data_IF_271659512775
#
_entry.id   IF_271659512775
#
_cell.length_a   1.000
_cell.length_b   1.000
_cell.length_c   1.000
_cell.angle_alpha   90.00
_cell.angle_beta   90.00
_cell.angle_gamma   90.00
#
_symmetry.space_group_name_H-M   'P 1'
#
loop_
_entity.id
_entity.type
_entity.pdbx_description
1 polymer ?
#
# COMPACT_ATOMS: atom_id res chain seq x y z
N UNK A 1 -20.42 -16.31 15.69
CA UNK A 1 -19.86 -15.06 14.91
C UNK A 1 -18.40 -15.34 14.95
N UNK A 2 -17.62 -15.60 16.15
CA UNK A 2 -16.15 -16.20 16.20
C UNK A 2 -15.88 -17.17 15.77
N UNK A 3 -15.92 -17.78 15.97
CA UNK A 3 -15.59 -19.18 15.17
C UNK A 3 -15.52 -19.13 13.76
N UNK A 4 -16.35 -18.65 13.34
CA UNK A 4 -16.97 -18.25 11.63
C UNK A 4 -15.48 -17.40 11.29
N UNK A 5 -15.26 -16.34 12.00
CA UNK A 5 -14.33 -15.73 11.64
C UNK A 5 -12.98 -15.94 11.98
N UNK A 6 -12.53 -16.96 12.86
CA UNK A 6 -11.29 -17.52 13.12
C UNK A 6 -11.07 -18.87 12.19
N UNK A 7 -12.09 -19.25 11.11
CA UNK A 7 -11.96 -20.70 10.10
C UNK A 7 -11.68 -19.47 9.22
N UNK A 8 -11.36 -18.58 8.75
CA UNK A 8 -11.39 -17.95 7.42
C UNK A 8 -10.01 -17.96 6.90
N UNK A 9 -9.69 -18.34 5.33
CA UNK A 9 -8.30 -18.53 5.41
C UNK A 9 -7.35 -17.33 5.76
N UNK A 10 -6.02 -17.23 5.67
CA UNK A 10 -5.00 -15.98 6.11
C UNK A 10 -5.00 -15.20 5.10
N UNK A 11 -5.45 -14.95 4.09
CA UNK A 11 -5.58 -14.24 2.47
C UNK A 11 -6.70 -13.22 3.23
N UNK A 12 -8.03 -13.75 3.61
CA UNK A 12 -9.30 -13.17 3.95
C UNK A 12 -8.80 -11.58 4.75
N UNK A 13 -8.70 -10.74 4.65
CA UNK A 13 -8.67 -9.17 5.23
C UNK A 13 -9.84 -8.74 5.92
N UNK A 14 -10.47 -8.75 7.34
CA UNK A 14 -11.16 -8.29 7.65
C UNK A 14 -11.76 -7.09 8.21
N UNK A 15 -12.43 -5.95 7.84
CA UNK A 15 -12.35 -4.48 8.38
C UNK A 15 -13.75 -4.60 9.03
N UNK A 16 -13.97 -4.16 9.82
CA UNK A 16 -15.17 -3.58 10.46
C UNK A 16 -15.28 -2.41 11.12
N UNK A 17 -15.91 -1.49 11.12
CA UNK A 17 -16.57 -0.05 11.89
C UNK A 17 -16.32 -0.44 13.74
N UNK A 18 -15.70 0.24 14.46
CA UNK A 18 -15.85 -0.07 15.85
C UNK A 18 -16.67 0.62 16.17
N UNK A 19 -17.48 0.90 16.01
CA UNK A 19 -18.86 2.15 16.75
C UNK A 19 -18.89 3.38 17.11
N UNK A 20 -19.92 4.16 17.54
CA UNK A 20 -20.36 5.68 17.49
C UNK A 20 -21.16 6.29 18.55
N UNK A 21 -20.58 5.37 19.61
CA UNK A 21 -21.50 5.48 21.02
C UNK A 21 -20.63 6.65 21.93
N UNK A 22 -18.85 6.80 21.83
CA UNK A 22 -17.53 7.28 21.91
C UNK A 22 -17.23 7.02 23.36
N UNK A 23 -18.32 5.36 23.50
CA UNK A 23 -17.63 4.64 24.91
C UNK A 23 -16.49 3.87 24.67
N UNK A 24 -16.04 3.20 25.83
CA UNK A 24 -15.11 2.24 25.83
C UNK A 24 -15.55 0.47 25.62
N UNK A 25 -16.61 0.23 25.63
CA UNK A 25 -16.98 -1.30 25.29
C UNK A 25 -16.68 -1.47 23.93
N UNK A 26 -16.37 -2.75 23.93
CA UNK A 26 -15.95 -3.24 22.66
C UNK A 26 -17.45 -4.12 21.70
N UNK A 27 -17.32 -3.68 20.75
CA UNK A 27 -18.32 -3.36 19.85
C UNK A 27 -17.60 -4.35 18.62
N UNK A 28 -18.62 -5.87 18.53
CA UNK A 28 -18.46 -7.10 17.68
C UNK A 28 -19.08 -6.64 16.17
N UNK A 29 -18.51 -7.29 15.13
CA UNK A 29 -16.95 -8.25 15.23
C UNK A 29 -15.35 -7.32 15.07
N UNK A 30 -15.35 -5.98 15.18
CA UNK A 30 -14.71 -5.18 15.66
C UNK A 30 -13.27 -5.24 16.24
N UNK A 31 -13.79 -5.44 17.38
CA UNK A 31 -13.30 -5.79 18.55
C UNK A 31 -12.50 -7.06 18.53
N UNK A 32 -12.63 -8.44 17.56
CA UNK A 32 -11.69 -9.66 17.52
C UNK A 32 -10.36 -9.21 17.25
N UNK A 33 -9.51 -9.98 17.59
CA UNK A 33 -8.20 -9.80 16.97
C UNK A 33 -8.04 -10.23 15.59
N UNK A 34 -8.72 -10.68 14.86
CA UNK A 34 -8.34 -10.88 13.75
C UNK A 34 -9.38 -9.81 12.45
N UNK A 35 -9.46 -9.08 13.44
CA UNK A 35 -10.59 -8.00 12.38
C UNK A 35 -9.92 -6.52 12.55
N UNK A 36 -9.49 -5.86 11.72
CA UNK A 36 -9.26 -4.43 11.46
C UNK A 36 -10.58 -3.35 12.04
N UNK A 37 -10.09 -3.11 13.49
CA UNK A 37 -10.77 -2.10 13.81
C UNK A 37 -11.07 -0.75 13.32
N UNK A 38 -12.12 0.01 12.79
CA UNK A 38 -11.88 1.38 11.85
C UNK A 38 -12.07 1.86 12.91
N UNK A 39 -11.75 2.97 13.93
CA UNK A 39 -12.17 4.75 14.16
C UNK A 39 -12.47 5.43 13.48
N UNK A 40 -12.60 6.61 13.84
CA UNK A 40 -13.27 7.85 12.69
C UNK A 40 -13.11 9.51 13.16
N UNK A 41 -12.03 9.70 12.42
CA UNK A 41 -11.46 11.21 12.60
C UNK A 41 -12.15 11.93 11.21
N UNK A 42 -11.91 13.99 11.92
CA UNK A 42 -12.63 14.50 10.88
C UNK A 42 -11.75 15.17 10.04
N UNK A 43 -11.79 16.04 9.27
CA UNK A 43 -11.14 16.52 7.96
C UNK A 43 -9.64 17.52 8.82
N UNK A 44 -9.53 17.85 10.04
CA UNK A 44 -8.50 18.12 11.16
C UNK A 44 -7.79 17.09 11.77
N UNK A 45 -8.18 15.94 11.35
CA UNK A 45 -7.03 14.41 12.15
C UNK A 45 -7.87 14.99 13.34
N UNK A 46 -8.79 14.64 13.66
CA UNK A 46 -9.01 14.85 15.13
C UNK A 46 -10.28 13.95 15.16
N UNK A 47 -9.92 13.43 16.39
CA UNK A 47 -11.11 12.30 16.76
C UNK A 47 -12.12 12.62 16.95
N UNK A 48 -13.34 12.23 16.57
CA UNK A 48 -15.01 12.61 16.48
C UNK A 48 -15.10 11.86 18.14
N UNK A 49 -15.36 12.55 18.88
CA UNK A 49 -16.00 12.28 20.46
C UNK A 49 -16.88 10.87 20.85
N UNK A 50 -17.64 10.85 19.18
CA UNK A 50 -18.48 9.66 19.22
C UNK A 50 -17.52 8.19 18.41
N UNK A 51 -16.39 8.61 17.98
CA UNK A 51 -15.93 7.40 17.71
C UNK A 51 -15.56 6.51 19.01
N UNK A 52 -15.42 5.32 19.13
CA UNK A 52 -15.27 4.22 19.94
C UNK A 52 -13.90 4.29 20.57
N UNK A 53 -13.82 4.16 21.98
CA UNK A 53 -12.51 4.18 22.47
C UNK A 53 -11.85 2.87 22.97
N UNK A 54 -11.29 2.08 22.73
CA UNK A 54 -10.44 1.18 23.24
C UNK A 54 -9.48 0.50 23.03
N UNK A 55 -8.38 -0.44 23.48
CA UNK A 55 -7.69 -1.72 23.41
C UNK A 55 -7.76 -2.51 21.80
N UNK A 56 -8.90 -2.35 21.38
CA UNK A 56 -8.92 -3.00 20.12
C UNK A 56 -9.11 -2.20 19.00
N UNK A 57 -9.16 -0.45 18.89
CA UNK A 57 -9.03 0.24 17.59
C UNK A 57 -8.07 -0.34 17.06
N UNK A 58 -7.69 -0.41 15.80
CA UNK A 58 -6.79 -0.75 14.88
C UNK A 58 -5.92 0.73 14.59
N UNK A 59 -7.13 1.19 13.92
CA UNK A 59 -6.12 2.46 12.99
C UNK A 59 -8.04 3.23 12.98
N UNK A 60 -7.70 4.54 12.63
CA UNK A 60 -8.42 5.59 11.87
C UNK A 60 -8.46 5.94 10.39
N UNK A 61 -10.21 6.36 9.74
CA UNK A 61 -10.22 6.49 8.84
C UNK A 61 -10.93 7.94 8.73
N UNK A 62 -10.60 9.22 8.15
CA UNK A 62 -11.81 9.99 7.74
C UNK A 62 -13.21 9.53 8.09
N UNK A 63 -14.37 10.04 8.94
CA UNK A 63 -15.38 9.76 8.71
C UNK A 63 -16.34 10.54 9.72
N UNK A 64 -15.83 11.80 9.39
CA UNK A 64 -16.62 12.55 9.52
C UNK A 64 -17.34 13.83 8.50
N UNK A 65 -18.57 13.99 8.68
CA UNK A 65 -18.70 14.66 7.13
C UNK A 65 -18.89 13.87 5.98
N UNK A 66 -18.66 12.75 5.55
CA UNK A 66 -18.17 11.90 4.50
C UNK A 66 -19.42 11.77 3.67
N UNK A 67 -19.24 12.46 1.76
CA UNK A 67 -20.11 12.46 1.08
C UNK A 67 -20.11 10.94 0.58
N UNK A 68 -21.80 10.45 0.55
CA UNK A 68 -21.49 9.37 0.47
C UNK A 68 -22.90 9.46 -0.74
N UNK A 69 -23.24 8.04 -1.54
CA UNK A 69 -24.12 7.87 -2.32
C UNK A 69 -25.20 7.35 -1.86
N UNK A 70 -26.49 8.22 -1.98
CA UNK A 70 -27.84 7.96 -1.43
C UNK A 70 -28.90 7.55 -2.97
N UNK A 71 -30.01 5.97 -2.59
CA UNK A 71 -30.91 5.97 -3.66
C UNK A 71 -32.43 6.15 -2.88
N UNK A 72 -32.30 6.52 -1.43
CA UNK A 72 -33.32 6.97 -1.17
C UNK A 72 -34.57 8.34 -1.07
N UNK A 73 -33.40 9.20 -1.63
CA UNK A 73 -34.17 10.67 -2.22
C UNK A 73 -34.46 10.73 -3.61
N UNK A 74 -35.61 10.61 -3.97
CA UNK A 74 -36.74 10.24 -4.94
C UNK A 74 -36.80 11.82 -5.57
N UNK A 75 -36.04 12.64 -5.13
CA UNK A 75 -35.83 14.17 -5.74
C UNK A 75 -34.94 14.76 -6.09
N UNK A 76 -33.37 14.35 -6.01
CA UNK A 76 -32.34 15.01 -5.03
C UNK A 76 -30.84 14.44 -6.00
N UNK A 77 -29.62 14.96 -5.20
CA UNK A 77 -28.41 14.99 -6.27
C UNK A 77 -28.25 13.43 -6.00
N UNK A 78 -28.99 12.50 -5.16
CA UNK A 78 -28.08 10.97 -5.36
C UNK A 78 -27.04 10.85 -4.23
N UNK A 79 -27.13 12.08 -3.08
CA UNK A 79 -25.95 11.99 -2.20
C UNK A 79 -25.96 12.44 -1.05
N UNK A 80 -25.53 12.20 -0.04
CA UNK A 80 -26.07 12.42 1.59
C UNK A 80 -24.30 12.24 2.27
N UNK A 81 -24.00 13.70 3.06
CA UNK A 81 -23.57 13.29 4.21
C UNK A 81 -23.92 13.03 4.87
N UNK A 82 -22.75 11.59 5.88
CA UNK A 82 -22.95 10.80 6.90
C UNK A 82 -21.46 11.24 7.48
N UNK A 83 -22.01 10.87 8.92
CA UNK A 83 -20.68 10.41 9.89
C UNK A 83 -20.44 9.26 10.72
N UNK A 84 -19.41 8.71 10.92
CA UNK A 84 -19.38 7.54 11.64
C UNK A 84 -18.10 6.80 10.97
N UNK A 85 -17.93 5.24 12.48
CA UNK A 85 -16.83 4.71 12.04
C UNK A 85 -17.76 3.70 10.39
N UNK A 86 -18.60 3.86 10.17
CA UNK A 86 -19.40 2.81 9.30
C UNK A 86 -18.55 3.67 8.24
N UNK A 87 -18.51 4.87 7.97
CA UNK A 87 -18.45 5.73 6.92
C UNK A 87 -16.43 5.79 7.09
N UNK A 88 -15.97 5.39 8.07
CA UNK A 88 -14.50 5.13 8.12
C UNK A 88 -13.88 3.95 7.33
N UNK A 89 -14.79 2.90 7.73
CA UNK A 89 -13.96 1.13 7.28
C UNK A 89 -13.89 1.18 6.06
N UNK A 90 -14.87 1.53 5.07
CA UNK A 90 -14.77 1.68 3.70
C UNK A 90 -13.06 1.91 2.92
N UNK A 91 -12.68 3.27 3.83
CA UNK A 91 -11.39 3.83 3.30
C UNK A 91 -10.52 3.14 3.51
N UNK A 92 -10.12 1.87 4.79
CA UNK A 92 -9.51 1.18 5.11
C UNK A 92 -9.69 -0.15 4.10
N UNK A 93 -11.02 -0.18 4.07
CA UNK A 93 -11.38 -1.66 2.75
C UNK A 93 -10.56 -1.20 1.67
N UNK A 94 -10.93 -0.11 0.73
CA UNK A 94 -10.35 0.32 0.18
C UNK A 94 -9.05 -0.13 -0.27
N UNK A 95 -8.05 0.64 0.82
CA UNK A 95 -6.55 -0.01 0.60
C UNK A 95 -6.53 -1.61 0.57
N UNK A 96 -7.10 -2.48 1.40
CA UNK A 96 -7.40 -3.88 1.32
C UNK A 96 -7.76 -4.16 0.06
N UNK A 97 -8.11 -3.71 -0.89
CA UNK A 97 -8.68 -4.02 -1.63
C UNK A 97 -7.61 -3.59 -2.82
N UNK A 98 -6.93 -2.79 -2.69
CA UNK A 98 -5.78 -2.08 -3.83
C UNK A 98 -4.70 -3.08 -3.49
N UNK A 99 -4.60 -3.65 -1.83
CA UNK A 99 -3.13 -4.37 -1.83
C UNK A 99 -3.06 -5.75 -2.48
N UNK A 100 -5.37 -6.40 -2.24
CA UNK A 100 -5.43 -7.34 -2.85
C UNK A 100 -5.27 -7.64 -4.11
N UNK A 101 -5.34 -6.55 -5.29
CA UNK A 101 -5.65 -6.28 -6.69
C UNK A 101 -3.95 -6.66 -7.41
N UNK A 102 -2.77 -6.00 -6.02
CA UNK A 102 -1.42 -6.09 -6.44
C UNK A 102 -1.16 -7.51 -6.29
N UNK A 103 -1.43 -8.00 -5.03
CA UNK A 103 -1.23 -9.89 -4.29
C UNK A 103 -2.52 -10.50 -3.60
N UNK A 104 -2.62 -11.37 -4.83
CA UNK A 104 -3.99 -11.99 -3.91
C UNK A 104 -3.53 -12.75 -2.87
N UNK A 105 -2.30 -12.83 -2.52
CA UNK A 105 -1.54 -13.96 -1.59
C UNK A 105 -1.22 -13.39 -0.50
N UNK A 106 -1.81 -11.95 -0.06
CA UNK A 106 -1.44 -10.97 1.24
C UNK A 106 -2.30 -11.73 1.69
N UNK A 107 -1.30 -11.81 3.14
CA UNK A 107 -2.41 -12.37 4.35
C UNK A 107 -2.69 -10.95 5.26
N UNK A 108 -3.86 -11.44 5.74
CA UNK A 108 -4.47 -10.85 7.14
C UNK A 108 -3.38 -9.96 7.82
N UNK A 109 -2.28 -10.79 8.58
CA UNK A 109 -0.93 -10.28 8.85
C UNK A 109 -0.17 -9.11 8.31
N UNK A 110 0.20 -10.15 7.47
CA UNK A 110 1.17 -9.27 6.45
C UNK A 110 0.39 -7.80 6.15
N UNK A 111 -0.61 -7.57 5.80
CA UNK A 111 -1.65 -5.98 5.87
C UNK A 111 -1.50 -5.30 6.97
N UNK A 112 -1.67 -6.33 8.08
CA UNK A 112 -1.62 -5.35 9.33
C UNK A 112 -0.57 -5.02 9.57
N UNK A 113 -0.08 -5.39 9.59
CA UNK A 113 1.89 -4.97 10.05
C UNK A 113 1.76 -3.92 8.56
N UNK A 114 2.08 -3.98 7.55
CA UNK A 114 2.10 -2.72 6.39
C UNK A 114 1.23 -1.11 7.04
N UNK A 115 -0.45 -1.93 7.32
CA UNK A 115 -1.46 -1.15 7.74
C UNK A 115 -0.74 -0.06 8.72
N UNK A 116 -0.16 -0.87 9.51
CA UNK A 116 -0.50 0.17 11.30
C UNK A 116 1.47 0.56 10.91
N UNK A 117 2.70 0.10 10.32
CA UNK A 117 3.61 0.45 10.06
C UNK A 117 3.72 2.05 9.33
N UNK A 118 2.31 1.70 8.31
CA UNK A 118 2.72 2.70 7.45
C UNK A 118 1.83 4.40 8.25
N UNK A 119 0.94 3.94 8.98
CA UNK A 119 -0.19 4.93 9.83
C UNK A 119 0.29 6.48 9.87
N UNK A 120 -0.61 7.29 10.23
CA UNK A 120 0.06 8.65 10.79
C UNK A 120 0.22 8.52 11.53
N UNK A 121 0.61 8.24 12.41
CA UNK A 121 0.71 8.58 14.12
C UNK A 121 -0.38 10.09 14.77
N UNK A 122 -1.12 9.68 15.09
CA UNK A 122 -1.61 10.88 15.92
C UNK A 122 -2.00 10.72 17.35
N UNK A 123 -2.39 11.53 18.23
CA UNK A 123 -2.54 11.46 19.99
C UNK A 123 -1.18 11.76 20.16
N UNK A 124 -1.16 10.31 21.23
CA UNK A 124 -0.51 10.05 22.30
C UNK A 124 0.76 9.01 21.25
N UNK A 125 2.30 9.77 21.36
CA UNK A 125 2.75 9.19 20.77
C UNK A 125 2.98 7.29 20.60
N UNK A 126 2.93 6.23 19.07
CA UNK A 126 2.85 5.47 19.16
C UNK A 126 1.06 4.81 19.67
N UNK A 127 0.82 3.81 19.35
CA UNK A 127 -0.54 3.13 19.69
C UNK A 127 -1.02 3.99 20.99
N UNK A 128 -2.09 4.41 20.82
CA UNK A 128 -3.02 4.59 21.68
C UNK A 128 -4.49 4.07 21.37
N UNK A 129 -5.75 4.05 22.67
CA UNK A 129 -6.87 3.47 22.36
C UNK A 129 -8.20 4.34 21.17
N UNK A 130 -7.79 5.67 21.39
CA UNK A 130 -8.45 6.30 20.41
C UNK A 130 -8.30 6.55 18.82
N UNK A 131 -7.21 6.49 18.63
CA UNK A 131 -6.16 6.29 16.83
C UNK A 131 -5.85 5.50 16.81
N UNK A 132 -5.54 4.37 17.32
CA UNK A 132 -4.87 3.19 17.52
C UNK A 132 -3.09 3.18 17.19
N UNK A 133 -3.54 2.73 15.85
CA UNK A 133 -1.93 2.95 15.39
C UNK A 133 -1.82 4.79 14.93
N UNK A 134 -2.81 4.93 14.13
CA UNK A 134 -3.27 6.51 13.84
C UNK A 134 -3.71 6.40 12.56
N UNK A 135 -3.80 7.60 11.83
CA UNK A 135 -4.90 7.56 10.61
C UNK A 135 -3.67 6.88 9.02
N UNK A 136 -4.54 5.74 8.75
CA UNK A 136 -4.36 5.54 7.35
C UNK A 136 -3.93 5.95 6.16
N UNK A 137 -2.93 5.67 5.55
CA UNK A 137 -2.46 6.86 4.45
C UNK A 137 -2.25 5.41 3.39
N UNK A 138 -2.87 5.66 2.38
CA UNK A 138 -2.84 5.24 1.21
C UNK A 138 -1.56 5.12 0.65
N UNK A 139 -0.93 6.44 0.31
CA UNK A 139 0.32 6.53 -0.32
C UNK A 139 1.53 5.70 0.56
N UNK A 140 1.29 5.89 1.32
CA UNK A 140 2.37 5.47 2.46
C UNK A 140 2.63 3.50 2.85
N UNK A 141 1.43 3.23 2.56
CA UNK A 141 0.82 1.90 2.41
C UNK A 141 1.43 1.25 0.84
N UNK A 142 1.04 1.71 0.13
CA UNK A 142 0.86 1.44 -1.17
C UNK A 142 2.98 1.82 -1.60
N UNK A 143 3.30 2.40 -1.19
CA UNK A 143 4.97 2.56 -1.42
C UNK A 143 6.09 1.39 -0.17
N UNK A 144 5.24 1.31 0.48
CA UNK A 144 6.03 0.25 1.77
C UNK A 144 5.61 -0.80 0.87
N UNK A 145 4.24 -1.17 0.73
CA UNK A 145 3.69 -2.41 0.25
C UNK A 145 4.52 -2.82 -1.12
N UNK A 146 4.61 -2.12 -2.04
CA UNK A 146 4.96 -2.30 -3.16
C UNK A 146 6.98 -2.42 -3.14
N UNK A 147 7.32 -1.85 -2.30
CA UNK A 147 8.66 -1.65 -1.66
C UNK A 147 9.29 -3.03 -1.75
N UNK A 148 8.28 -4.10 -0.91
CA UNK A 148 8.93 -5.11 -0.62
C UNK A 148 8.66 -6.55 -1.54
N UNK A 149 7.55 -6.24 -2.64
CA UNK A 149 7.49 -7.05 -3.45
C UNK A 149 7.99 -6.82 -4.59
N UNK A 150 9.11 -6.02 -4.83
CA UNK A 150 9.74 -5.33 -5.45
C UNK A 150 11.10 -5.07 -5.55
N UNK A 151 12.49 -6.05 -5.23
CA UNK A 151 13.38 -5.33 -5.17
C UNK A 151 14.30 -5.70 -6.62
N UNK A 152 15.43 -4.97 -7.43
CA UNK A 152 16.03 -4.72 -7.92
C UNK A 152 17.21 -4.93 -7.71
N UNK A 153 18.10 -6.24 -7.35
CA UNK A 153 19.26 -6.93 -6.88
C UNK A 153 20.53 -6.38 -8.20
N UNK A 154 21.53 -5.22 -7.86
CA UNK A 154 22.30 -5.09 -8.63
C UNK A 154 23.49 -6.37 -8.21
N UNK A 155 23.82 -7.37 -9.76
CA UNK A 155 24.35 -8.25 -9.45
C UNK A 155 25.81 -7.92 -9.64
N UNK A 156 26.03 -7.43 -10.78
CA UNK A 156 27.27 -6.38 -11.02
C UNK A 156 27.54 -5.66 -11.61
N UNK A 157 28.59 -4.93 -11.48
CA UNK A 157 28.88 -3.31 -12.02
C UNK A 157 30.32 -3.33 -12.44
N UNK A 158 30.82 -3.14 -13.68
CA UNK A 158 32.16 -2.58 -13.73
C UNK A 158 32.11 -1.60 -14.75
N UNK A 159 33.41 -0.85 -13.42
CA UNK A 159 33.65 0.32 -13.77
C UNK A 159 34.68 0.77 -15.36
N UNK A 160 35.59 -0.42 -15.62
CA UNK A 160 35.76 -0.26 -16.74
C UNK A 160 35.05 -0.56 -18.68
N UNK A 161 33.51 -0.65 -18.29
CA UNK A 161 32.58 -1.15 -19.40
C UNK A 161 31.85 -0.44 -19.21
N UNK A 162 31.59 0.81 -17.95
CA UNK A 162 29.84 1.42 -17.68
C UNK A 162 28.98 0.30 -18.16
N UNK A 163 29.21 -1.07 -17.61
CA UNK A 163 28.52 -2.22 -17.60
C UNK A 163 27.88 -2.79 -16.50
N UNK A 164 26.61 -2.59 -15.60
CA UNK A 164 25.24 -2.87 -14.80
C UNK A 164 24.73 -4.48 -15.43
N UNK A 165 24.61 -5.11 -14.36
CA UNK A 165 23.53 -6.36 -14.30
C UNK A 165 22.91 -6.45 -13.28
N UNK A 166 21.35 -6.54 -13.61
CA UNK A 166 20.30 -6.24 -12.78
C UNK A 166 19.23 -7.56 -12.54
N UNK A 167 18.96 -8.16 -11.54
CA UNK A 167 18.10 -8.99 -11.25
C UNK A 167 16.83 -8.37 -10.62
N UNK A 168 15.26 -8.53 -10.59
CA UNK A 168 14.67 -8.26 -10.02
C UNK A 168 13.54 -9.69 -9.52
N UNK A 169 13.31 -9.54 -8.48
CA UNK A 169 12.40 -10.44 -7.73
C UNK A 169 11.20 -10.03 -7.72
N UNK A 170 10.31 -10.08 -8.21
CA UNK A 170 8.57 -10.35 -7.76
C UNK A 170 7.86 -11.11 -7.11
N UNK A 171 6.46 -10.69 -6.46
CA UNK A 171 5.55 -11.56 -5.73
C UNK A 171 4.32 -11.44 -6.77
N UNK A 172 4.40 -10.84 -7.52
CA UNK A 172 3.08 -10.69 -8.61
C UNK A 172 2.58 -11.09 -9.95
N UNK A 173 1.98 -11.72 -10.32
CA UNK A 173 1.77 -12.88 -10.93
C UNK A 173 1.34 -12.52 -12.51
N UNK A 174 2.18 -11.63 -13.01
CA UNK A 174 2.46 -10.96 -14.40
C UNK A 174 3.50 -11.91 -14.97
N UNK A 175 3.18 -12.19 -16.11
CA UNK A 175 4.59 -13.05 -16.66
C UNK A 175 5.79 -12.06 -17.75
N UNK A 176 5.44 -10.95 -17.78
CA UNK A 176 6.32 -9.83 -18.43
C UNK A 176 6.02 -8.43 -17.97
N UNK A 177 7.26 -7.85 -17.84
CA UNK A 177 7.09 -6.60 -17.17
C UNK A 177 8.04 -5.41 -18.22
N UNK A 178 7.40 -4.25 -18.19
CA UNK A 178 8.16 -3.31 -18.86
C UNK A 178 9.07 -2.62 -17.80
N UNK A 179 10.24 -2.49 -18.05
CA UNK A 179 11.21 -1.83 -17.34
C UNK A 179 11.79 -0.47 -17.67
N UNK A 180 11.81 0.71 -17.88
CA UNK A 180 11.99 1.90 -17.87
C UNK A 180 13.49 1.83 -16.90
N UNK A 181 14.64 2.61 -17.70
CA UNK A 181 15.78 3.11 -16.35
C UNK A 181 16.24 4.53 -17.15
N UNK A 182 16.69 5.00 -16.31
CA UNK A 182 16.77 6.76 -16.60
C UNK A 182 18.75 6.69 -16.21
N UNK A 183 19.84 6.76 -16.85
CA UNK A 183 21.12 6.77 -16.41
C UNK A 183 21.47 7.86 -15.90
N UNK A 184 22.21 8.40 -15.11
CA UNK A 184 22.56 10.06 -14.99
C UNK A 184 24.54 9.82 -14.40
N UNK A 185 24.83 11.04 -14.93
CA UNK A 185 26.42 11.47 -14.67
C UNK A 185 26.63 12.07 -13.25
N UNK A 186 27.61 11.79 -12.51
CA UNK A 186 28.09 12.31 -11.14
C UNK A 186 27.62 13.88 -11.23
N UNK A 187 27.17 14.86 -12.31
CA UNK A 187 26.41 16.09 -11.87
C UNK A 187 25.56 15.84 -11.91
N UNK A 188 24.34 14.59 -11.40
CA UNK A 188 22.84 14.19 -11.52
C UNK A 188 22.12 14.74 -12.87
N UNK A 189 23.07 14.88 -14.36
CA UNK A 189 22.17 15.01 -14.86
C UNK A 189 21.96 13.78 -15.76
N UNK A 190 20.91 13.56 -16.44
CA UNK A 190 20.32 12.43 -17.61
C UNK A 190 20.93 12.58 -18.18
N UNK A 191 21.82 11.34 -18.58
CA UNK A 191 22.63 11.23 -20.01
C UNK A 191 21.59 10.04 -21.13
N UNK A 192 20.84 8.83 -20.42
CA UNK A 192 20.61 7.81 -21.12
C UNK A 192 19.04 7.25 -20.91
N UNK A 193 18.25 6.97 -21.31
CA UNK A 193 17.01 6.29 -21.08
C UNK A 193 17.15 4.95 -22.18
N UNK A 194 16.60 3.97 -21.19
CA UNK A 194 16.36 2.59 -22.02
C UNK A 194 15.04 1.81 -21.37
N UNK A 195 14.60 1.09 -22.24
CA UNK A 195 13.22 0.13 -21.90
C UNK A 195 13.82 -0.89 -22.22
N UNK A 196 13.25 -2.49 -21.37
CA UNK A 196 13.25 -3.76 -21.49
C UNK A 196 12.32 -4.18 -21.07
N UNK A 197 11.66 -5.45 -22.01
CA UNK A 197 10.92 -6.59 -21.71
C UNK A 197 11.39 -7.47 -20.67
N UNK A 198 10.97 -7.63 -19.76
CA UNK A 198 11.18 -8.88 -19.18
C UNK A 198 10.47 -9.80 -18.51
N UNK A 199 10.63 -11.34 -18.62
CA UNK A 199 9.83 -12.42 -18.25
C UNK A 199 10.22 -12.82 -16.97
N UNK A 200 8.89 -13.17 -16.17
CA UNK A 200 8.86 -13.60 -14.59
C UNK A 200 8.69 -15.52 -15.15
N UNK A 201 9.27 -16.34 -14.35
CA UNK A 201 8.47 -17.72 -14.14
C UNK A 201 7.40 -17.23 -13.02
N UNK A 202 6.28 -18.28 -12.99
CA UNK A 202 5.22 -18.12 -12.77
C UNK A 202 5.17 -17.76 -10.28
N UNK A 203 6.31 -17.54 -10.26
CA UNK A 203 6.54 -17.05 -9.04
C UNK A 203 7.29 -15.60 -9.19
N UNK A 204 7.26 -14.77 -9.95
CA UNK A 204 7.73 -14.09 -10.35
C UNK A 204 9.06 -13.35 -10.50
N UNK A 205 10.06 -14.45 -10.53
CA UNK A 205 11.21 -14.32 -10.27
C UNK A 205 11.62 -14.13 -11.62
N UNK A 206 13.03 -12.59 -12.21
CA UNK A 206 13.65 -12.42 -13.34
C UNK A 206 13.77 -13.91 -14.04
N UNK A 207 13.53 -14.52 -15.08
CA UNK A 207 14.21 -15.54 -15.62
C UNK A 207 15.46 -15.04 -16.38
N UNK A 208 15.73 -13.56 -16.04
CA UNK A 208 16.92 -13.27 -16.95
C UNK A 208 17.17 -12.20 -16.07
N UNK A 209 18.85 -12.22 -16.21
CA UNK A 209 20.04 -10.59 -15.73
C UNK A 209 19.65 -9.60 -16.65
N UNK A 210 19.30 -8.29 -16.60
CA UNK A 210 19.05 -7.32 -17.56
C UNK A 210 20.48 -6.29 -17.79
N UNK A 211 20.81 -6.84 -18.71
CA UNK A 211 22.18 -6.09 -18.82
C UNK A 211 22.22 -4.95 -19.46
N UNK A 212 22.43 -4.06 -18.58
CA UNK A 212 22.91 -2.13 -19.25
C UNK A 212 24.02 -1.71 -19.30
N UNK A 213 24.67 -1.97 -20.86
CA UNK A 213 25.68 -1.33 -20.94
C UNK A 213 25.45 0.98 -21.53
N UNK A 214 26.20 1.33 -21.15
CA UNK A 214 26.44 2.76 -21.44
C UNK A 214 27.96 3.24 -22.24
N UNK A 215 27.42 4.33 -23.04
CA UNK A 215 28.68 4.55 -23.93
C UNK A 215 28.82 6.27 -22.67
N UNK A 216 28.05 6.38 -22.20
CA UNK A 216 28.38 7.48 -20.94
C UNK A 216 29.15 6.99 -19.62
N UNK A 217 29.73 7.95 -19.04
CA UNK A 217 30.20 7.33 -17.97
C UNK A 217 28.76 7.84 -17.04
N UNK A 218 28.49 6.58 -15.88
CA UNK A 218 27.10 6.49 -15.49
C UNK A 218 27.32 6.40 -13.92
N UNK A 219 27.23 7.27 -12.75
CA UNK A 219 26.93 7.46 -11.64
C UNK A 219 25.84 6.15 -10.81
N UNK A 220 24.69 7.07 -11.04
CA UNK A 220 23.32 6.03 -10.76
C UNK A 220 22.01 5.69 -11.79
N UNK A 221 21.89 4.74 -11.48
CA UNK A 221 20.65 4.59 -12.63
C UNK A 221 19.37 4.24 -11.73
N UNK A 222 18.08 4.87 -12.12
CA UNK A 222 16.90 5.25 -12.21
C UNK A 222 15.98 3.82 -12.95
N UNK A 223 15.67 3.14 -11.74
CA UNK A 223 14.67 1.96 -12.25
C UNK A 223 13.46 2.21 -12.65
N UNK A 224 12.10 2.34 -13.05
CA UNK A 224 10.84 1.97 -13.30
C UNK A 224 10.20 0.77 -13.76
N UNK A 225 9.17 0.22 -13.01
CA UNK A 225 8.72 -1.25 -13.62
C UNK A 225 6.98 -0.73 -13.91
N UNK A 226 6.73 -1.35 -14.80
CA UNK A 226 5.70 -1.52 -14.90
C UNK A 226 4.95 -2.46 -15.25
N UNK A 227 3.95 -3.39 -14.59
CA UNK A 227 3.11 -4.54 -15.14
C UNK A 227 2.41 -4.77 -16.14
N UNK A 228 1.97 -3.48 -16.76
CA UNK A 228 1.32 -3.45 -18.10
C UNK A 228 1.61 -2.60 -19.09
N UNK A 229 1.67 -3.30 -20.13
CA UNK A 229 2.02 -2.37 -21.03
C UNK A 229 0.57 -2.02 -22.19
N UNK A 230 -0.35 -1.82 -21.81
CA UNK A 230 -1.92 -1.70 -22.14
C UNK A 230 -2.26 -0.37 -21.08
N UNK A 231 -1.91 -0.03 -19.81
CA UNK A 231 -2.14 0.60 -18.73
C UNK A 231 -1.00 2.06 -18.74
N UNK A 232 0.06 1.49 -18.72
CA UNK A 232 1.26 2.55 -18.65
C UNK A 232 1.22 3.38 -17.48
N UNK A 233 0.80 2.42 -16.70
CA UNK A 233 0.99 3.17 -15.15
C UNK A 233 1.76 2.67 -14.55
N UNK A 234 2.76 3.64 -13.78
CA UNK A 234 4.28 3.46 -13.26
C UNK A 234 3.74 2.63 -11.69
N UNK A 235 4.03 1.14 -11.60
CA UNK A 235 3.46 0.44 -10.55
C UNK A 235 4.49 1.36 -9.29
N UNK A 236 5.45 2.25 -9.77
CA UNK A 236 6.64 2.23 -8.52
C UNK A 236 7.24 3.76 -8.53
N UNK A 237 7.52 4.37 -7.46
CA UNK A 237 8.74 5.34 -7.42
C UNK A 237 10.14 4.33 -8.04
N UNK A 238 11.09 5.64 -8.48
CA UNK A 238 12.10 4.86 -9.43
C UNK A 238 13.02 4.71 -7.92
N UNK A 239 13.78 2.81 -8.32
CA UNK A 239 15.19 2.26 -7.42
C UNK A 239 15.98 2.85 -7.98
N UNK A 240 17.33 3.44 -6.87
CA UNK A 240 18.21 4.07 -7.25
C UNK A 240 19.40 3.25 -6.69
N UNK A 241 20.17 2.73 -8.09
CA UNK A 241 20.66 1.71 -8.14
C UNK A 241 22.21 2.87 -8.15
N UNK A 242 23.47 3.00 -7.36
CA UNK A 242 24.64 3.68 -7.54
C UNK A 242 25.67 2.95 -7.46
N UNK A 243 26.77 3.52 -8.25
CA UNK A 243 28.05 2.34 -8.37
C UNK A 243 28.34 2.10 -6.66
N UNK A 244 28.80 1.49 -6.44
CA UNK A 244 29.89 0.63 -5.38
C UNK A 244 30.95 1.32 -5.06
#
# INVERSE_FOLDING_TARGET
>A
MRTAIASLPPEVILVAAAGNDGSHIYQYPASYPEVISVGFVDQNEVISPSSQKNDGITIVAPGVNVLGLDNTLYQGTNTVYGSGSSYAAPHVTAVAALAKEANASLTRISFLELITSTAKDLGELGYDTSYGFGLVQVDAFMNRFLSFEMKATLLESSEESDTWQFSWMNLSASNTYLVLGASYDGSGRMVEVKSFLVHSDIYGRAMEAVSWSSPYEVDKIKIFILSSLQECRPLYPAEIVRKT
#
